data_IF_439510809484
#
_entry.id   IF_439510809484
#
_cell.length_a   1.000
_cell.length_b   1.000
_cell.length_c   1.000
_cell.angle_alpha   90.00
_cell.angle_beta   90.00
_cell.angle_gamma   90.00
#
_symmetry.space_group_name_H-M   'P 1'
#
loop_
_entity.id
_entity.type
_entity.pdbx_description
1 polymer ?
#
# COMPACT_ATOMS: atom_id res chain seq x y z
N UNK A 1 10.14 -53.58 13.91
CA UNK A 1 10.70 -54.54 12.48
C UNK A 1 9.58 -53.50 11.57
N UNK A 2 10.32 -52.92 10.66
CA UNK A 2 9.90 -52.66 9.36
C UNK A 2 10.68 -51.50 8.62
N UNK A 3 11.63 -51.54 7.97
CA UNK A 3 12.65 -50.84 7.36
C UNK A 3 12.00 -51.00 6.05
N UNK A 4 11.99 -49.18 5.20
CA UNK A 4 12.09 -49.44 3.40
C UNK A 4 12.27 -47.85 3.53
N UNK A 5 13.64 -47.54 3.34
CA UNK A 5 14.32 -47.48 1.93
C UNK A 5 13.90 -47.00 0.68
N UNK A 6 14.17 -46.04 0.66
CA UNK A 6 14.04 -45.50 -0.49
C UNK A 6 15.61 -44.56 -0.76
N UNK A 7 16.81 -45.65 -1.71
CA UNK A 7 17.80 -44.45 -2.30
C UNK A 7 17.52 -44.19 -3.27
N UNK A 8 17.97 -42.75 -3.31
CA UNK A 8 18.16 -42.19 -5.17
C UNK A 8 19.31 -40.97 -4.99
N UNK A 9 20.62 -41.42 -5.35
CA UNK A 9 21.27 -40.89 -6.00
C UNK A 9 22.05 -39.52 -5.85
N UNK A 10 22.89 -39.62 -5.14
CA UNK A 10 23.80 -38.30 -5.57
C UNK A 10 23.93 -37.87 -7.29
N UNK A 11 23.89 -36.86 -7.34
CA UNK A 11 24.89 -36.13 -8.72
C UNK A 11 25.25 -34.91 -8.85
N UNK A 12 26.83 -35.11 -8.81
CA UNK A 12 27.85 -33.62 -8.54
C UNK A 12 27.62 -32.77 -10.04
N UNK A 13 27.44 -31.97 -9.45
CA UNK A 13 27.62 -30.97 -10.50
C UNK A 13 28.55 -30.13 -9.98
N UNK A 14 29.86 -30.07 -10.65
CA UNK A 14 31.12 -29.23 -10.17
C UNK A 14 30.94 -27.67 -10.99
N UNK A 15 30.99 -27.07 -9.84
CA UNK A 15 31.11 -25.53 -10.90
C UNK A 15 32.83 -25.65 -11.44
N UNK A 16 32.18 -25.49 -12.87
CA UNK A 16 33.54 -24.91 -13.84
C UNK A 16 33.73 -24.22 -14.15
N UNK A 17 34.80 -23.37 -13.35
CA UNK A 17 35.60 -22.11 -13.87
C UNK A 17 35.96 -22.75 -15.15
N UNK A 18 35.67 -21.57 -16.42
CA UNK A 18 36.01 -21.71 -17.87
C UNK A 18 36.14 -19.97 -17.94
N UNK A 19 36.55 -19.22 -18.49
CA UNK A 19 37.09 -17.93 -18.47
C UNK A 19 36.53 -17.56 -20.10
N UNK A 20 35.34 -16.65 -19.97
CA UNK A 20 35.00 -15.57 -21.37
C UNK A 20 36.16 -14.68 -21.77
N UNK A 21 37.06 -14.63 -22.72
CA UNK A 21 37.49 -13.43 -23.03
C UNK A 21 37.26 -12.41 -23.47
N UNK A 22 38.55 -11.47 -23.35
CA UNK A 22 38.56 -10.20 -24.53
C UNK A 22 38.29 -9.00 -23.77
N UNK A 23 37.92 -7.66 -23.70
CA UNK A 23 39.56 -7.08 -24.15
C UNK A 23 39.84 -5.78 -22.96
N UNK A 24 40.70 -5.95 -22.22
CA UNK A 24 41.12 -4.81 -21.69
C UNK A 24 42.79 -4.71 -21.73
N UNK A 25 42.94 -3.78 -22.55
CA UNK A 25 44.80 -3.26 -22.83
C UNK A 25 44.98 -2.68 -21.81
N UNK A 26 45.75 -3.42 -20.73
CA UNK A 26 46.54 -3.05 -20.08
C UNK A 26 48.08 -2.06 -20.68
N UNK A 27 47.77 -1.14 -20.88
CA UNK A 27 49.19 -0.19 -21.16
C UNK A 27 49.83 -0.35 -20.30
N UNK A 28 51.13 -1.35 -20.33
CA UNK A 28 52.50 -1.30 -20.25
C UNK A 28 53.15 -0.10 -19.95
N UNK A 29 53.71 0.42 -18.71
CA UNK A 29 54.64 1.42 -18.45
C UNK A 29 55.71 0.53 -17.61
N UNK A 30 56.47 0.25 -18.82
CA UNK A 30 57.74 0.01 -17.96
C UNK A 30 58.67 0.82 -18.04
N UNK A 31 58.82 0.93 -16.62
CA UNK A 31 60.53 1.41 -15.87
C UNK A 31 61.42 2.69 -15.85
N UNK A 32 61.98 2.68 -15.54
CA UNK A 32 62.13 3.13 -13.64
C UNK A 32 63.31 4.38 -13.46
N UNK A 33 63.01 4.83 -12.11
CA UNK A 33 64.56 4.85 -11.64
C UNK A 33 64.64 6.36 -11.35
N UNK A 34 64.13 6.91 -10.24
CA UNK A 34 65.38 7.53 -9.24
C UNK A 34 65.14 8.72 -9.47
N UNK A 35 64.16 9.55 -8.80
CA UNK A 35 64.19 11.02 -8.29
C UNK A 35 65.59 11.12 -7.52
N UNK A 36 67.02 11.41 -7.34
CA UNK A 36 67.92 11.84 -6.34
C UNK A 36 68.64 12.94 -7.17
N UNK A 37 68.55 14.11 -6.50
CA UNK A 37 69.15 15.03 -6.30
C UNK A 37 70.60 15.04 -6.27
N UNK A 38 71.72 15.30 -6.59
CA UNK A 38 72.91 16.19 -6.78
C UNK A 38 73.27 16.79 -8.27
N UNK A 39 73.63 18.17 -8.04
CA UNK A 39 74.56 18.66 -7.25
C UNK A 39 75.79 19.37 -8.57
N UNK A 40 75.77 20.75 -8.77
CA UNK A 40 77.19 21.41 -9.74
C UNK A 40 77.37 21.15 -10.95
N UNK A 41 76.79 21.47 -12.52
CA UNK A 41 77.63 21.81 -13.17
C UNK A 41 77.42 23.24 -13.18
N UNK A 42 79.32 24.31 -13.09
CA UNK A 42 78.98 25.83 -13.43
C UNK A 42 78.93 25.45 -15.05
N UNK A 43 78.16 27.24 -15.47
CA UNK A 43 78.09 27.55 -16.65
C UNK A 43 77.79 29.32 -16.67
N UNK A 44 78.52 30.09 -17.53
CA UNK A 44 78.98 31.60 -17.65
C UNK A 44 78.05 32.43 -17.06
N UNK A 45 78.54 33.61 -16.50
CA UNK A 45 77.94 35.06 -16.68
C UNK A 45 77.67 35.89 -18.04
N UNK A 46 76.20 35.75 -18.86
CA UNK A 46 76.64 36.61 -19.80
C UNK A 46 74.57 36.10 -19.99
N UNK A 47 74.02 36.26 -19.12
CA UNK A 47 72.62 35.95 -18.94
C UNK A 47 71.86 37.73 -18.80
N UNK A 48 72.56 38.82 -17.81
CA UNK A 48 72.35 39.39 -17.38
C UNK A 48 72.02 40.68 -18.63
N UNK A 49 72.37 40.54 -20.21
CA UNK A 49 72.24 41.35 -21.31
C UNK A 49 70.77 41.21 -22.15
N UNK A 50 70.77 39.83 -22.05
CA UNK A 50 68.97 39.47 -22.81
C UNK A 50 67.71 39.87 -22.04
N UNK A 51 67.64 39.84 -20.77
CA UNK A 51 66.39 40.27 -20.20
C UNK A 51 66.23 41.57 -19.78
N UNK A 52 66.65 42.29 -20.44
CA UNK A 52 66.84 43.64 -19.89
C UNK A 52 66.26 44.37 -21.55
N UNK A 53 66.27 44.19 -22.47
CA UNK A 53 65.85 44.39 -23.81
C UNK A 53 64.59 43.94 -23.92
N UNK A 54 63.81 43.01 -23.38
CA UNK A 54 62.35 42.63 -23.67
C UNK A 54 61.02 42.88 -23.19
N UNK A 55 61.62 43.80 -21.92
CA UNK A 55 60.62 44.31 -20.98
C UNK A 55 60.19 46.23 -20.95
N UNK A 56 60.87 46.25 -22.24
CA UNK A 56 60.15 47.49 -22.64
C UNK A 56 59.57 47.67 -24.25
N UNK A 57 58.44 47.24 -24.15
CA UNK A 57 57.38 46.94 -24.92
C UNK A 57 55.82 46.50 -24.21
N UNK A 58 55.69 47.72 -23.15
CA UNK A 58 54.75 47.98 -22.34
C UNK A 58 53.71 48.88 -22.92
N UNK A 59 53.60 48.69 -24.36
CA UNK A 59 52.86 50.35 -24.80
C UNK A 59 51.42 48.83 -25.91
N UNK A 60 51.40 48.04 -25.88
CA UNK A 60 50.38 47.17 -26.80
C UNK A 60 49.02 46.77 -25.43
N UNK A 61 48.81 46.95 -24.55
CA UNK A 61 47.70 46.53 -23.68
C UNK A 61 46.95 47.76 -22.85
N UNK A 62 47.07 48.99 -23.42
CA UNK A 62 46.55 50.07 -22.68
C UNK A 62 45.98 50.97 -23.71
N UNK A 63 44.60 50.55 -24.57
CA UNK A 63 44.19 51.35 -24.83
C UNK A 63 42.73 50.44 -25.52
N UNK A 64 41.49 50.94 -24.37
CA UNK A 64 40.11 51.79 -24.83
C UNK A 64 39.59 50.66 -25.66
N UNK A 65 38.86 49.40 -25.71
CA UNK A 65 37.42 49.21 -26.96
C UNK A 65 36.56 49.07 -25.66
N UNK A 66 35.48 49.93 -25.10
CA UNK A 66 34.35 49.32 -24.92
C UNK A 66 33.23 48.68 -26.03
N UNK A 67 33.83 48.23 -26.60
CA UNK A 67 32.62 47.63 -27.87
C UNK A 67 33.51 46.32 -29.11
N UNK A 68 33.99 45.59 -28.37
CA UNK A 68 34.59 44.62 -28.77
C UNK A 68 33.79 43.27 -28.49
N UNK A 69 32.76 43.25 -28.72
CA UNK A 69 32.18 42.14 -28.24
C UNK A 69 32.54 40.74 -29.55
N UNK A 70 33.67 39.65 -28.75
CA UNK A 70 34.30 38.79 -29.42
C UNK A 70 33.36 37.78 -29.75
N UNK A 71 32.92 37.79 -31.08
CA UNK A 71 31.80 36.99 -32.00
C UNK A 71 31.89 35.42 -31.81
N UNK A 72 33.53 34.73 -31.17
CA UNK A 72 33.62 33.60 -30.81
C UNK A 72 33.21 33.27 -29.04
N UNK A 73 33.09 34.13 -28.18
CA UNK A 73 32.45 34.65 -26.70
C UNK A 73 31.14 34.60 -27.13
N UNK A 74 30.85 35.25 -27.75
CA UNK A 74 29.08 34.99 -28.01
C UNK A 74 28.33 33.60 -28.25
N UNK A 75 29.18 32.78 -29.42
CA UNK A 75 29.18 31.80 -29.89
C UNK A 75 29.01 30.82 -28.89
N UNK A 76 30.11 30.70 -27.96
CA UNK A 76 30.36 29.87 -26.78
C UNK A 76 29.33 29.94 -25.87
N UNK A 77 29.16 31.52 -25.13
CA UNK A 77 28.23 31.27 -24.47
C UNK A 77 26.78 30.80 -24.94
N UNK A 78 26.21 31.25 -26.26
CA UNK A 78 24.93 30.54 -27.09
C UNK A 78 25.02 29.41 -26.66
N UNK A 79 25.80 28.40 -26.87
CA UNK A 79 26.03 26.86 -27.12
C UNK A 79 26.01 25.99 -25.59
N UNK A 80 27.30 27.13 -25.18
CA UNK A 80 26.71 26.34 -23.45
C UNK A 80 25.20 26.38 -22.47
N UNK A 81 24.74 27.66 -23.33
CA UNK A 81 23.40 27.78 -22.56
C UNK A 81 22.41 27.30 -23.36
N UNK A 82 22.53 26.72 -24.27
CA UNK A 82 21.35 25.52 -25.73
C UNK A 82 21.87 24.40 -24.92
N UNK A 83 23.24 23.43 -24.48
CA UNK A 83 23.40 22.71 -24.09
C UNK A 83 23.31 22.47 -22.27
N UNK A 84 23.39 23.40 -21.45
CA UNK A 84 22.81 23.87 -20.51
C UNK A 84 21.32 23.67 -20.02
N UNK A 85 20.46 23.96 -21.25
CA UNK A 85 18.91 23.65 -21.09
C UNK A 85 18.44 22.53 -21.72
N UNK A 86 19.62 22.21 -22.47
CA UNK A 86 18.82 20.68 -23.23
C UNK A 86 19.06 19.73 -22.15
N UNK A 87 20.62 19.83 -20.98
CA UNK A 87 20.92 19.55 -19.88
C UNK A 87 19.91 19.35 -18.49
N UNK A 88 19.35 20.34 -18.14
CA UNK A 88 18.52 20.39 -17.68
C UNK A 88 16.69 19.90 -18.21
N UNK A 89 16.53 19.97 -19.42
CA UNK A 89 15.64 19.20 -19.70
C UNK A 89 15.59 17.98 -19.56
N UNK A 90 16.96 17.34 -19.77
CA UNK A 90 17.03 15.68 -20.03
C UNK A 90 16.92 15.16 -18.58
N UNK A 91 17.65 16.23 -17.23
CA UNK A 91 17.64 16.01 -15.95
C UNK A 91 16.48 15.76 -15.45
N UNK A 92 15.19 16.57 -16.18
CA UNK A 92 14.01 16.80 -15.25
C UNK A 92 13.23 15.70 -16.02
N UNK A 93 13.21 15.28 -17.14
CA UNK A 93 12.62 13.72 -17.74
C UNK A 93 12.97 12.65 -16.87
N UNK A 94 14.40 12.35 -16.75
CA UNK A 94 14.88 11.28 -15.80
C UNK A 94 14.62 11.55 -14.54
N UNK A 95 14.05 12.25 -13.58
CA UNK A 95 14.00 13.13 -12.51
C UNK A 95 12.11 12.37 -12.79
N UNK A 96 11.72 12.66 -13.92
CA UNK A 96 9.69 12.10 -13.85
C UNK A 96 9.60 10.78 -14.27
N UNK A 97 10.73 10.50 -14.90
CA UNK A 97 10.75 8.69 -15.13
C UNK A 97 10.85 7.89 -13.64
N UNK A 98 12.50 8.40 -13.25
CA UNK A 98 12.32 7.74 -11.99
C UNK A 98 11.62 7.87 -11.14
N UNK A 99 10.21 9.04 -11.21
CA UNK A 99 9.24 9.60 -9.97
C UNK A 99 8.15 8.48 -10.31
N UNK A 100 7.87 7.95 -11.91
CA UNK A 100 7.21 7.24 -12.40
C UNK A 100 7.36 5.76 -11.70
N UNK A 101 8.75 5.50 -12.02
CA UNK A 101 9.51 4.40 -11.29
C UNK A 101 9.42 3.93 -10.06
N UNK A 102 9.39 4.48 -9.02
CA UNK A 102 8.99 4.71 -7.66
C UNK A 102 8.31 5.04 -7.21
N UNK A 103 6.97 5.75 -7.99
CA UNK A 103 5.72 5.19 -7.55
C UNK A 103 4.92 4.43 -7.94
N UNK A 104 4.07 3.84 -6.41
CA UNK A 104 2.94 2.62 -6.65
C UNK A 104 2.75 2.55 -7.58
N UNK A 105 2.84 1.56 -8.25
CA UNK A 105 2.06 1.78 -9.84
C UNK A 105 0.66 1.27 -9.38
N UNK A 106 -0.25 1.76 -9.67
CA UNK A 106 -1.74 1.71 -9.36
C UNK A 106 -2.73 0.39 -10.10
N UNK A 107 -1.53 -0.22 -11.03
CA UNK A 107 -1.58 -1.64 -11.72
C UNK A 107 -1.34 -2.70 -10.57
N UNK A 108 0.00 -2.57 -9.97
CA UNK A 108 0.11 -3.62 -8.73
C UNK A 108 -0.92 -3.64 -7.38
N UNK A 109 -1.32 -2.72 -6.76
CA UNK A 109 -2.28 -2.56 -5.96
C UNK A 109 -3.60 -2.80 -6.64
N UNK A 110 -4.26 -2.65 -7.94
CA UNK A 110 -5.29 -3.47 -8.25
C UNK A 110 -5.23 -4.98 -8.22
N UNK A 111 -4.06 -5.65 -8.61
CA UNK A 111 -4.22 -6.93 -8.76
C UNK A 111 -3.63 -7.92 -7.82
N UNK A 112 -3.34 -6.64 -6.68
CA UNK A 112 -3.31 -7.39 -5.34
C UNK A 112 -4.90 -7.20 -4.88
N UNK A 113 -5.50 -6.25 -5.11
CA UNK A 113 -7.10 -6.00 -4.42
C UNK A 113 -8.34 -7.44 -5.19
N UNK A 114 -7.58 -7.86 -6.44
CA UNK A 114 -8.28 -8.81 -6.84
C UNK A 114 -8.05 -10.40 -6.18
N UNK A 115 -6.82 -10.35 -5.78
CA UNK A 115 -6.28 -11.65 -5.27
C UNK A 115 -6.62 -11.51 -3.67
N UNK A 116 -7.22 -10.24 -3.20
CA UNK A 116 -7.44 -10.16 -1.65
C UNK A 116 -9.01 -10.92 -1.89
N UNK A 117 -9.66 -10.26 -2.86
CA UNK A 117 -10.96 -10.58 -3.29
C UNK A 117 -10.74 -12.22 -3.17
N UNK A 118 -10.06 -12.45 -4.06
CA UNK A 118 -10.69 -14.18 -4.37
C UNK A 118 -10.01 -15.11 -3.45
N UNK A 119 -9.04 -14.72 -2.54
CA UNK A 119 -8.95 -15.78 -0.96
C UNK A 119 -9.92 -15.43 -0.37
N UNK A 120 -10.56 -13.80 -0.21
CA UNK A 120 -11.73 -13.92 0.77
C UNK A 120 -12.94 -14.18 0.43
N UNK A 121 -13.33 -14.34 -0.96
CA UNK A 121 -15.11 -14.97 -1.05
C UNK A 121 -15.11 -16.36 -0.41
N UNK A 122 -14.16 -17.49 -0.04
CA UNK A 122 -14.49 -18.65 0.26
C UNK A 122 -14.51 -18.78 1.98
N UNK A 123 -13.83 -17.33 2.70
CA UNK A 123 -14.15 -17.54 4.20
C UNK A 123 -15.53 -16.84 4.31
N UNK A 124 -15.62 -15.36 2.98
CA UNK A 124 -16.80 -15.40 3.44
C UNK A 124 -18.28 -16.23 2.98
N UNK A 125 -17.94 -16.83 1.85
CA UNK A 125 -19.04 -18.06 1.99
C UNK A 125 -19.44 -19.05 2.92
N UNK A 126 -18.42 -19.23 3.73
CA UNK A 126 -18.08 -19.88 4.93
C UNK A 126 -18.87 -19.50 6.10
N UNK A 127 -18.92 -18.28 6.04
CA UNK A 127 -19.20 -17.29 7.22
C UNK A 127 -21.41 -17.28 6.53
N UNK A 128 -21.05 -16.64 5.67
CA UNK A 128 -22.51 -17.13 5.20
C UNK A 128 -23.40 -18.47 5.67
N UNK A 129 -22.74 -19.17 5.24
CA UNK A 129 -22.97 -20.83 5.66
C UNK A 129 -23.58 -21.30 6.91
N UNK A 130 -22.63 -20.60 7.85
CA UNK A 130 -22.67 -20.56 9.48
C UNK A 130 -23.49 -20.04 9.99
N UNK A 131 -23.85 -18.81 9.18
CA UNK A 131 -25.06 -18.12 9.53
C UNK A 131 -26.02 -18.13 9.34
N UNK A 132 -26.23 -18.77 8.41
CA UNK A 132 -27.70 -19.04 8.04
C UNK A 132 -27.73 -20.13 8.85
N UNK A 133 -27.15 -21.64 8.53
CA UNK A 133 -27.46 -22.46 9.68
C UNK A 133 -27.81 -22.59 10.83
N UNK A 134 -26.38 -21.61 11.64
CA UNK A 134 -27.30 -21.04 12.73
C UNK A 134 -28.82 -20.28 13.19
N UNK A 135 -28.92 -19.41 12.43
CA UNK A 135 -30.71 -18.84 12.39
C UNK A 135 -31.44 -20.19 12.07
N UNK A 136 -31.42 -20.21 11.05
CA UNK A 136 -32.04 -21.81 10.27
C UNK A 136 -32.37 -22.76 12.27
N UNK A 137 -31.74 -23.06 12.78
CA UNK A 137 -31.20 -24.02 14.16
C UNK A 137 -32.05 -23.26 14.95
N UNK A 138 -31.80 -21.79 15.26
CA UNK A 138 -32.51 -20.68 16.36
C UNK A 138 -33.80 -20.51 16.36
N UNK A 139 -34.18 -20.38 14.81
CA UNK A 139 -35.12 -19.88 14.44
C UNK A 139 -36.39 -21.92 14.20
N UNK A 140 -35.64 -22.52 14.48
CA UNK A 140 -36.68 -24.23 14.41
C UNK A 140 -36.99 -24.20 15.90
N UNK A 141 -35.88 -23.96 16.91
CA UNK A 141 -35.73 -23.77 18.15
C UNK A 141 -36.97 -23.04 18.96
N UNK A 142 -36.84 -22.18 18.14
CA UNK A 142 -37.76 -20.88 18.77
C UNK A 142 -39.69 -21.49 17.91
N UNK A 143 -39.24 -21.71 16.98
CA UNK A 143 -40.85 -22.25 16.32
C UNK A 143 -41.43 -23.69 17.48
N UNK A 144 -40.83 -24.47 17.29
CA UNK A 144 -40.68 -25.67 18.62
C UNK A 144 -41.20 -25.45 19.41
N UNK A 145 -40.90 -23.79 20.84
CA UNK A 145 -41.45 -23.46 21.67
C UNK A 145 -42.68 -22.54 21.60
N UNK A 146 -43.40 -22.31 20.41
CA UNK A 146 -44.22 -21.37 19.75
C UNK A 146 -45.31 -22.83 19.47
N UNK A 147 -45.09 -23.33 19.12
CA UNK A 147 -45.85 -24.90 18.51
C UNK A 147 -45.88 -25.51 20.06
N UNK A 148 -45.13 -26.05 20.85
CA UNK A 148 -45.76 -26.28 22.49
C UNK A 148 -46.74 -25.14 23.11
N UNK A 149 -46.70 -24.31 22.88
CA UNK A 149 -47.42 -23.46 23.53
C UNK A 149 -49.02 -23.61 22.88
N UNK A 150 -49.26 -23.13 21.30
CA UNK A 150 -50.32 -23.26 20.98
C UNK A 150 -51.42 -24.86 21.24
N UNK A 151 -50.12 -25.92 21.33
CA UNK A 151 -50.81 -27.20 21.98
C UNK A 151 -50.96 -27.74 23.11
N UNK A 152 -50.65 -26.49 24.25
CA UNK A 152 -50.89 -26.71 25.72
C UNK A 152 -52.08 -25.83 26.10
N UNK A 153 -52.55 -24.58 25.02
CA UNK A 153 -53.10 -23.80 25.01
C UNK A 153 -54.71 -24.76 24.62
N UNK A 154 -54.68 -25.08 23.10
CA UNK A 154 -55.42 -26.24 22.83
C UNK A 154 -56.11 -27.56 23.89
N UNK A 155 -55.03 -28.03 24.51
CA UNK A 155 -55.51 -29.06 25.13
C UNK A 155 -56.15 -28.83 27.05
N UNK A 156 -55.75 -27.33 27.35
CA UNK A 156 -56.05 -27.05 28.89
C UNK A 156 -55.69 -25.03 28.83
N UNK A 157 -56.64 -24.48 29.65
CA UNK A 157 -56.62 -23.12 29.81
C UNK A 157 -54.77 -22.47 30.40
N UNK A 158 -55.19 -21.58 29.36
CA UNK A 158 -53.54 -21.02 29.34
C UNK A 158 -53.23 -20.37 31.13
N UNK A 159 -52.10 -21.59 31.42
CA UNK A 159 -51.35 -21.19 32.56
C UNK A 159 -50.21 -19.96 32.58
N UNK A 160 -50.54 -18.57 33.43
CA UNK A 160 -49.69 -17.44 33.08
C UNK A 160 -48.18 -19.04 33.13
N UNK A 161 -47.50 -19.81 34.35
CA UNK A 161 -46.43 -20.76 34.67
C UNK A 161 -45.81 -20.96 32.77
N UNK A 162 -46.73 -21.41 31.98
CA UNK A 162 -46.50 -22.07 30.79
C UNK A 162 -45.74 -20.71 30.41
N UNK A 163 -46.71 -19.67 29.91
CA UNK A 163 -45.77 -18.40 29.19
C UNK A 163 -44.06 -18.42 29.83
N UNK A 164 -44.18 -18.28 31.35
CA UNK A 164 -43.01 -18.01 32.25
C UNK A 164 -41.85 -19.15 31.49
N UNK A 165 -42.20 -20.15 31.69
CA UNK A 165 -40.96 -21.03 30.72
C UNK A 165 -40.57 -21.13 29.91
N UNK A 166 -41.52 -20.83 28.96
CA UNK A 166 -41.35 -21.05 27.33
C UNK A 166 -40.47 -19.18 27.29
N UNK A 167 -40.93 -18.46 27.87
CA UNK A 167 -39.68 -17.21 27.62
C UNK A 167 -38.44 -17.68 28.46
N UNK A 168 -38.48 -18.57 29.43
CA UNK A 168 -37.12 -19.08 29.83
C UNK A 168 -36.37 -19.18 29.00
N UNK A 169 -36.76 -19.99 28.43
CA UNK A 169 -36.21 -21.13 27.61
C UNK A 169 -35.67 -20.21 25.82
N UNK A 170 -36.87 -19.79 25.52
CA UNK A 170 -36.44 -18.71 24.68
C UNK A 170 -34.97 -18.04 24.97
N UNK A 171 -35.01 -17.48 25.90
CA UNK A 171 -34.19 -16.81 26.49
C UNK A 171 -32.58 -17.10 26.41
N UNK A 172 -32.70 -18.06 27.03
CA UNK A 172 -31.64 -19.39 26.96
C UNK A 172 -31.24 -19.93 25.66
N UNK A 173 -31.96 -20.49 24.93
CA UNK A 173 -31.22 -21.01 23.22
C UNK A 173 -30.90 -18.83 22.51
N UNK A 174 -31.29 -18.16 22.93
CA UNK A 174 -31.09 -17.23 22.11
C UNK A 174 -29.68 -16.58 22.72
N UNK A 175 -29.79 -16.48 23.65
CA UNK A 175 -28.45 -16.00 24.57
C UNK A 175 -27.04 -17.53 23.77
N UNK A 176 -27.74 -18.59 24.09
CA UNK A 176 -26.86 -19.95 23.69
C UNK A 176 -26.56 -19.91 22.01
N UNK A 177 -27.19 -19.73 21.20
CA UNK A 177 -27.26 -18.76 19.69
C UNK A 177 -26.63 -17.86 19.65
N UNK A 178 -26.20 -16.59 20.59
CA UNK A 178 -25.30 -15.33 20.60
C UNK A 178 -23.90 -15.56 20.73
N UNK A 179 -24.05 -16.46 21.21
CA UNK A 179 -22.64 -16.65 22.01
C UNK A 179 -21.93 -17.75 20.51
N UNK A 180 -22.38 -18.84 20.24
CA UNK A 180 -22.14 -19.00 18.66
C UNK A 180 -22.04 -18.43 17.64
N UNK A 181 -23.04 -17.72 17.07
CA UNK A 181 -22.44 -16.46 16.28
C UNK A 181 -21.26 -15.57 16.70
N UNK A 182 -21.07 -15.09 17.94
CA UNK A 182 -20.36 -14.29 18.07
C UNK A 182 -18.69 -15.28 18.27
N UNK A 183 -18.90 -16.36 18.32
CA UNK A 183 -17.38 -17.93 17.95
C UNK A 183 -17.63 -17.61 16.35
N UNK A 184 -18.36 -17.99 15.52
CA UNK A 184 -18.34 -17.72 14.31
C UNK A 184 -17.86 -16.60 13.31
N UNK A 185 -18.18 -15.59 13.76
CA UNK A 185 -17.91 -14.43 13.66
C UNK A 185 -16.29 -14.02 13.98
N UNK A 186 -15.84 -14.26 15.16
CA UNK A 186 -14.65 -14.19 15.66
C UNK A 186 -13.42 -14.96 14.99
N UNK A 187 -14.12 -16.58 14.50
CA UNK A 187 -13.25 -17.56 13.63
C UNK A 187 -12.78 -16.39 12.18
N UNK A 188 -13.79 -16.20 11.82
CA UNK A 188 -13.98 -15.29 11.01
C UNK A 188 -13.12 -14.11 10.62
N UNK A 189 -12.86 -13.04 11.45
CA UNK A 189 -11.86 -12.10 12.01
C UNK A 189 -10.70 -12.69 11.97
N UNK A 190 -10.33 -13.81 12.80
CA UNK A 190 -9.26 -14.47 12.86
C UNK A 190 -8.60 -14.79 11.51
N UNK A 191 -9.10 -15.64 11.01
CA UNK A 191 -8.88 -16.24 9.46
C UNK A 191 -8.58 -14.80 8.51
N UNK A 192 -8.94 -13.75 8.16
CA UNK A 192 -9.25 -12.72 7.55
C UNK A 192 -7.88 -12.09 7.81
N UNK A 193 -8.01 -11.63 9.31
CA UNK A 193 -6.50 -11.50 9.13
C UNK A 193 -5.69 -11.71 8.95
N UNK A 194 -4.83 -13.49 9.64
CA UNK A 194 -4.07 -14.26 8.91
C UNK A 194 -3.74 -14.14 7.52
N UNK A 195 -5.01 -13.89 6.26
CA UNK A 195 -4.97 -14.02 5.53
C UNK A 195 -4.56 -12.68 4.88
N UNK A 196 -4.69 -11.54 5.47
CA UNK A 196 -4.17 -10.21 5.18
C UNK A 196 -2.63 -10.19 5.33
N UNK A 197 -2.04 -10.90 6.41
CA UNK A 197 -1.05 -10.95 6.84
C UNK A 197 0.13 -11.72 5.73
N UNK A 198 -0.42 -12.54 5.71
CA UNK A 198 -0.05 -13.45 4.47
C UNK A 198 0.70 -13.08 3.57
N UNK A 199 -0.58 -12.38 3.00
CA UNK A 199 -0.45 -11.75 1.28
C UNK A 199 0.53 -10.55 1.90
N UNK A 200 0.53 -9.43 2.93
CA UNK A 200 0.92 -8.68 2.62
C UNK A 200 3.00 -9.06 2.85
N UNK A 201 3.28 -10.17 3.76
CA UNK A 201 4.20 -11.27 3.42
C UNK A 201 4.96 -11.38 2.12
N UNK A 202 3.85 -11.82 1.37
CA UNK A 202 4.10 -12.35 0.43
C UNK A 202 3.88 -11.00 -0.79
N UNK A 203 4.15 -9.51 -0.72
CA UNK A 203 4.49 -8.86 -1.28
C UNK A 203 5.97 -7.68 -1.02
N UNK A 204 6.28 -8.78 0.04
CA UNK A 204 7.56 -7.46 0.60
C UNK A 204 8.80 -7.45 -0.76
N UNK A 205 8.67 -6.08 -1.36
CA UNK A 205 10.00 -5.70 -2.12
C UNK A 205 10.01 -4.30 -2.10
N UNK A 206 10.95 -3.36 -2.01
CA UNK A 206 11.67 -1.98 -1.35
C UNK A 206 10.41 -0.90 -1.34
N UNK A 207 9.14 -0.88 -1.92
CA UNK A 207 8.54 -0.54 -1.94
C UNK A 207 7.37 -0.41 -0.62
N UNK A 208 8.12 0.06 0.24
CA UNK A 208 7.67 -0.75 1.67
C UNK A 208 6.24 0.52 2.79
N UNK A 209 6.02 1.94 1.79
CA UNK A 209 5.07 3.11 2.86
C UNK A 209 3.66 2.31 1.99
N UNK A 210 3.49 2.57 0.95
CA UNK A 210 2.41 2.81 0.34
C UNK A 210 1.48 1.50 0.42
N UNK A 211 2.43 0.24 -0.12
CA UNK A 211 1.70 -0.88 0.13
C UNK A 211 1.28 -1.33 1.76
N UNK A 212 2.04 -0.82 2.84
CA UNK A 212 1.93 -1.12 4.33
C UNK A 212 -0.07 0.01 4.10
N UNK A 213 0.22 1.09 3.89
CA UNK A 213 -0.86 1.90 4.45
C UNK A 213 -1.87 1.24 3.49
N UNK A 214 -2.25 0.65 2.44
CA UNK A 214 -3.11 0.05 1.42
C UNK A 214 -4.02 -1.31 2.55
N UNK A 215 -2.68 -2.29 3.02
CA UNK A 215 -2.94 -3.60 3.78
C UNK A 215 -3.63 -2.90 5.04
N UNK A 216 -3.39 -1.84 5.86
CA UNK A 216 -3.83 -0.98 6.66
C UNK A 216 -5.42 -0.80 6.60
N UNK A 217 -5.37 -0.16 5.28
CA UNK A 217 -6.71 -0.02 5.07
C UNK A 217 -7.59 -1.01 5.03
N UNK A 218 -7.29 -1.96 4.02
CA UNK A 218 -7.88 -3.62 3.92
C UNK A 218 -8.16 -4.08 5.38
N UNK A 219 -7.54 -4.06 5.89
CA UNK A 219 -7.16 -4.44 7.29
C UNK A 219 -9.07 -3.91 8.48
N UNK A 220 -8.50 -2.55 8.02
CA UNK A 220 -9.19 -1.55 8.96
C UNK A 220 -10.63 -1.24 8.72
N UNK A 221 -11.18 -1.27 7.27
CA UNK A 221 -12.66 -1.34 6.61
C UNK A 221 -13.02 -3.02 6.79
N UNK A 222 -12.24 -3.93 6.50
CA UNK A 222 -12.87 -4.90 6.43
C UNK A 222 -13.33 -5.42 8.33
N UNK A 223 -12.37 -5.17 9.39
CA UNK A 223 -12.22 -5.36 10.55
C UNK A 223 -14.00 -4.51 10.57
N UNK A 224 -14.13 -3.09 10.05
CA UNK A 224 -15.19 -2.04 10.41
C UNK A 224 -16.73 -3.20 10.22
N UNK A 225 -16.67 -4.00 8.86
CA UNK A 225 -17.60 -4.49 8.39
C UNK A 225 -18.18 -5.84 9.50
N UNK A 226 -16.99 -6.50 10.09
CA UNK A 226 -17.37 -7.53 11.15
C UNK A 226 -17.52 -6.87 12.09
N UNK A 227 -17.40 -5.86 12.48
CA UNK A 227 -17.48 -5.25 14.08
C UNK A 227 -19.34 -4.86 13.52
N UNK A 228 -19.66 -4.28 12.51
CA UNK A 228 -20.66 -4.10 11.93
C UNK A 228 -21.39 -5.06 12.68
N UNK A 229 -21.25 -6.40 11.57
CA UNK A 229 -21.88 -7.61 11.50
C UNK A 229 -22.23 -8.41 13.14
N UNK A 230 -21.22 -8.16 14.08
CA UNK A 230 -21.00 -8.42 15.72
C UNK A 230 -22.29 -7.52 16.02
N UNK A 231 -22.23 -6.31 16.88
CA UNK A 231 -23.02 -5.59 17.21
C UNK A 231 -24.67 -5.45 16.53
N UNK A 232 -24.52 -6.33 15.39
CA UNK A 232 -26.13 -6.41 14.40
C UNK A 232 -26.78 -7.31 14.91
N UNK A 233 -25.70 -8.45 14.46
CA UNK A 233 -26.26 -9.65 15.14
C UNK A 233 -26.84 -9.77 17.13
N UNK A 234 -25.65 -8.93 17.69
CA UNK A 234 -26.52 -8.62 19.66
C UNK A 234 -27.23 -8.06 19.79
N UNK A 235 -27.11 -6.92 18.90
CA UNK A 235 -28.36 -5.95 19.12
C UNK A 235 -29.59 -6.57 18.65
N UNK A 236 -30.03 -7.57 17.49
CA UNK A 236 -31.04 -7.99 17.17
C UNK A 236 -32.19 -8.69 18.22
N UNK A 237 -30.86 -9.86 18.77
CA UNK A 237 -30.97 -10.68 19.86
C UNK A 237 -31.12 -10.04 21.25
N UNK A 238 -30.78 -8.79 21.51
CA UNK A 238 -30.84 -7.82 22.34
C UNK A 238 -32.52 -7.36 22.33
N UNK A 239 -32.95 -7.08 21.40
CA UNK A 239 -33.96 -6.82 20.94
C UNK A 239 -35.46 -7.78 21.03
N UNK A 240 -34.96 -8.62 20.87
CA UNK A 240 -35.81 -9.66 20.67
C UNK A 240 -35.76 -10.27 22.56
N UNK A 241 -35.00 -10.45 22.99
CA UNK A 241 -34.92 -10.58 24.89
C UNK A 241 -35.61 -9.11 25.57
N UNK A 242 -35.73 -8.61 24.83
CA UNK A 242 -36.51 -7.02 25.91
C UNK A 242 -37.61 -7.06 25.48
N UNK A 243 -38.21 -7.54 23.77
CA UNK A 243 -39.41 -7.66 23.45
C UNK A 243 -40.09 -8.48 24.14
N UNK A 244 -39.68 -9.98 24.61
CA UNK A 244 -40.06 -10.67 25.53
C UNK A 244 -40.19 -10.46 26.74
N UNK A 245 -39.32 -9.95 27.33
CA UNK A 245 -39.64 -9.56 29.17
C UNK A 245 -40.77 -8.62 29.08
N UNK A 246 -41.12 -7.39 28.20
CA UNK A 246 -41.95 -6.42 28.11
C UNK A 246 -43.15 -7.00 27.62
N UNK A 247 -43.39 -7.70 27.49
CA UNK A 247 -45.15 -8.74 26.92
C UNK A 247 -45.84 -9.22 28.57
N UNK A 248 -46.53 -7.92 28.78
CA UNK A 248 -47.11 -8.08 29.87
C UNK A 248 -47.95 -9.35 29.77
N UNK A 249 -47.83 -10.39 31.22
CA UNK A 249 -48.71 -11.58 30.88
C UNK A 249 -50.33 -11.53 30.96
N UNK A 250 -50.82 -10.19 30.82
CA UNK A 250 -52.63 -9.99 30.80
C UNK A 250 -52.68 -9.26 29.43
N UNK A 251 -51.51 -9.07 28.56
CA UNK A 251 -52.12 -8.48 27.25
C UNK A 251 -52.56 -9.52 26.04
N UNK A 252 -53.91 -9.94 26.34
CA UNK A 252 -54.29 -10.71 25.08
C UNK A 252 -54.86 -9.58 23.60
N UNK A 253 -54.05 -11.04 22.88
CA UNK A 253 -53.68 -12.26 22.83
C UNK A 253 -52.27 -12.06 23.14
N UNK A 254 -51.62 -12.71 23.71
CA UNK A 254 -50.23 -12.81 24.34
C UNK A 254 -49.39 -13.60 23.10
N UNK A 255 -50.07 -14.73 22.79
CA UNK A 255 -49.55 -15.93 21.86
C UNK A 255 -49.50 -14.76 20.42
N UNK A 256 -50.35 -14.80 20.03
CA UNK A 256 -50.24 -13.66 18.53
C UNK A 256 -49.09 -12.85 19.03
N UNK A 257 -48.81 -11.90 19.33
CA UNK A 257 -47.33 -10.95 19.65
C UNK A 257 -46.20 -11.45 19.77
N UNK A 258 -46.32 -12.57 20.34
CA UNK A 258 -44.89 -13.71 20.91
C UNK A 258 -44.62 -14.11 19.22
N UNK A 259 -45.25 -14.82 18.52
CA UNK A 259 -45.47 -15.17 16.81
C UNK A 259 -44.71 -14.52 16.10
N UNK A 260 -45.42 -13.26 15.90
CA UNK A 260 -45.26 -12.11 15.45
C UNK A 260 -43.79 -11.60 15.81
N UNK A 261 -43.36 -11.76 16.74
CA UNK A 261 -41.77 -10.97 17.53
C UNK A 261 -40.61 -12.10 16.77
N UNK A 262 -41.19 -13.02 17.13
CA UNK A 262 -40.25 -14.18 16.90
C UNK A 262 -40.06 -14.27 15.37
N UNK A 263 -41.50 -13.83 14.20
CA UNK A 263 -41.42 -14.12 12.72
C UNK A 263 -40.68 -12.95 12.06
N UNK A 264 -40.79 -12.34 12.71
CA UNK A 264 -40.22 -10.81 12.79
C UNK A 264 -38.52 -10.84 12.68
N UNK A 265 -38.27 -10.76 14.02
CA UNK A 265 -36.58 -11.56 14.12
C UNK A 265 -36.13 -12.95 12.92
N UNK A 266 -36.77 -13.45 13.05
CA UNK A 266 -36.23 -14.86 12.06
C UNK A 266 -35.97 -14.47 10.65
N UNK A 267 -37.02 -13.60 10.12
CA UNK A 267 -37.01 -12.93 8.43
C UNK A 267 -35.85 -12.16 8.62
N UNK A 268 -35.53 -11.36 9.73
CA UNK A 268 -34.66 -10.48 9.30
C UNK A 268 -33.06 -10.90 9.73
N UNK A 269 -33.29 -12.15 10.68
CA UNK A 269 -31.60 -12.57 10.73
C UNK A 269 -31.63 -13.24 9.78
N UNK A 270 -32.49 -13.66 8.35
CA UNK A 270 -32.15 -14.58 7.88
C UNK A 270 -31.52 -13.04 6.26
N UNK A 271 -32.15 -12.47 7.00
CA UNK A 271 -31.26 -11.53 5.55
C UNK A 271 -29.86 -11.37 6.47
N UNK A 272 -29.54 -11.01 7.25
CA UNK A 272 -28.02 -10.54 7.77
C UNK A 272 -26.93 -10.63 7.28
N UNK A 273 -26.92 -12.45 6.06
CA UNK A 273 -25.76 -12.72 5.87
C UNK A 273 -25.40 -11.97 4.49
N UNK A 274 -26.66 -11.89 3.80
CA UNK A 274 -26.53 -11.45 2.04
C UNK A 274 -26.25 -10.23 2.23
N UNK A 275 -26.60 -9.44 3.63
CA UNK A 275 -26.47 -8.05 3.86
C UNK A 275 -24.52 -7.54 4.06
N UNK A 276 -24.49 -8.74 4.80
CA UNK A 276 -22.95 -8.65 5.14
C UNK A 276 -21.65 -9.13 3.67
N UNK A 277 -22.35 -10.10 2.79
CA UNK A 277 -22.17 -10.40 1.82
C UNK A 277 -21.84 -8.91 0.43
N UNK A 278 -22.80 -8.57 0.71
CA UNK A 278 -23.01 -7.22 0.02
C UNK A 278 -22.15 -5.90 0.27
N UNK A 279 -21.88 -5.78 1.30
CA UNK A 279 -21.11 -4.55 2.20
C UNK A 279 -19.67 -4.90 1.96
N UNK A 280 -19.12 -6.23 1.95
CA UNK A 280 -17.95 -6.81 1.80
C UNK A 280 -18.01 -6.50 0.21
N UNK A 281 -18.41 -7.16 -0.85
CA UNK A 281 -18.43 -7.00 -1.98
C UNK A 281 -18.19 -5.52 -2.70
N UNK A 282 -18.99 -4.72 -1.72
CA UNK A 282 -19.19 -3.50 -1.87
C UNK A 282 -17.71 -2.58 -1.51
N UNK A 283 -17.16 -3.27 -0.69
CA UNK A 283 -15.56 -2.42 0.02
C UNK A 283 -14.58 -2.86 -1.24
N UNK A 284 -14.18 -3.90 -1.20
CA UNK A 284 -13.87 -4.34 -2.85
C UNK A 284 -13.67 -3.38 -4.15
N UNK A 285 -15.33 -2.83 -4.52
CA UNK A 285 -15.12 -2.48 -5.77
C UNK A 285 -15.24 -1.09 -5.15
N UNK A 286 -15.10 -0.59 -3.93
CA UNK A 286 -15.16 1.06 -3.58
C UNK A 286 -13.13 1.32 -4.04
N UNK A 287 -12.33 0.27 -3.02
CA UNK A 287 -10.92 0.26 -3.71
C UNK A 287 -10.72 -0.33 -4.67
N UNK A 288 -11.26 -0.53 -5.47
CA UNK A 288 -10.70 -0.56 -6.93
C UNK A 288 -10.99 0.43 -7.91
N UNK A 289 -12.32 1.41 -7.29
CA UNK A 289 -12.51 2.36 -7.81
C UNK A 289 -11.56 3.75 -7.39
N UNK A 290 -11.23 3.47 -6.10
CA UNK A 290 -10.40 4.75 -5.52
C UNK A 290 -9.08 4.39 -6.50
N UNK A 291 -8.69 2.97 -6.49
CA UNK A 291 -7.31 2.91 -7.41
C UNK A 291 -7.21 3.38 -8.32
N UNK A 292 -8.05 3.20 -9.18
CA UNK A 292 -8.99 3.92 -10.89
C UNK A 292 -8.90 5.80 -10.72
N UNK A 293 -9.22 5.89 -9.57
CA UNK A 293 -9.36 7.87 -9.65
C UNK A 293 -7.89 8.11 -9.24
N UNK A 294 -6.85 7.89 -8.56
CA UNK A 294 -5.34 7.77 -8.52
C UNK A 294 -4.79 7.81 -9.68
N UNK A 295 -5.07 7.11 -10.87
CA UNK A 295 -4.39 6.62 -11.37
C UNK A 295 -4.65 7.76 -12.61
N UNK A 296 -6.37 8.15 -12.62
CA UNK A 296 -6.51 9.23 -13.83
C UNK A 296 -6.06 10.86 -13.24
N UNK A 297 -5.77 11.33 -11.64
CA UNK A 297 -5.23 12.32 -10.82
C UNK A 297 -4.17 12.17 -11.00
N UNK A 298 -3.27 11.07 -11.61
CA UNK A 298 -1.69 11.08 -11.19
C UNK A 298 -1.47 11.19 -12.94
N UNK A 299 -2.35 10.96 -14.35
CA UNK A 299 -2.02 11.11 -15.76
C UNK A 299 -2.37 12.80 -15.45
N UNK A 300 -3.43 12.98 -15.31
CA UNK A 300 -3.72 14.83 -15.11
C UNK A 300 -2.87 15.88 -14.64
N UNK A 301 -1.91 15.27 -13.41
CA UNK A 301 -0.94 16.04 -13.21
C UNK A 301 0.23 16.02 -14.03
N UNK A 302 0.48 15.05 -15.38
CA UNK A 302 1.09 15.40 -15.91
C UNK A 302 1.19 16.52 -17.11
N UNK A 303 -0.04 17.13 -16.96
CA UNK A 303 -0.28 18.55 -17.83
C UNK A 303 0.05 19.72 -16.70
N UNK A 304 1.32 19.92 -16.48
CA UNK A 304 1.87 21.05 -16.02
C UNK A 304 1.29 22.07 -14.90
N UNK A 305 1.59 22.24 -13.89
CA UNK A 305 0.94 23.13 -13.21
C UNK A 305 1.79 24.57 -13.40
N UNK A 306 2.06 25.94 -13.83
CA UNK A 306 2.44 26.87 -13.37
C UNK A 306 1.61 27.81 -12.50
N UNK A 307 2.50 26.62 -11.25
CA UNK A 307 2.15 27.58 -9.82
C UNK A 307 3.35 27.74 -8.51
N UNK A 308 3.86 28.41 -8.63
CA UNK A 308 4.62 29.14 -7.28
C UNK A 308 4.00 28.58 -6.09
N UNK A 309 4.56 27.36 -5.50
CA UNK A 309 4.57 27.51 -3.89
C UNK A 309 5.34 26.79 -3.35
N UNK A 310 6.51 27.91 -2.75
CA UNK A 310 7.79 27.34 -1.78
C UNK A 310 6.83 26.44 -0.98
N UNK A 311 7.59 25.16 -0.67
CA UNK A 311 7.51 24.40 0.49
C UNK A 311 8.27 22.69 0.48
N UNK A 312 9.66 23.18 -0.08
CA UNK A 312 11.15 22.10 0.29
C UNK A 312 11.79 22.44 -0.25
N UNK A 313 13.24 22.42 0.65
CA UNK A 313 14.22 23.42 0.67
C UNK A 313 15.18 22.57 -0.09
N UNK A 314 15.27 21.67 -1.13
CA UNK A 314 16.08 20.83 -1.47
C UNK A 314 16.48 21.18 -3.40
N UNK A 315 15.60 21.34 -4.15
CA UNK A 315 15.41 21.19 -5.69
C UNK A 315 15.88 22.63 -6.06
N UNK A 316 15.33 23.88 -5.57
CA UNK A 316 15.59 25.20 -5.36
C UNK A 316 17.34 25.68 -5.68
N UNK A 317 17.79 25.00 -4.36
CA UNK A 317 18.92 25.07 -4.25
C UNK A 317 20.05 24.74 -4.98
N UNK A 318 19.79 23.42 -5.73
CA UNK A 318 20.80 23.28 -6.75
C UNK A 318 20.56 23.64 -8.27
N UNK A 319 19.70 24.58 -8.26
CA UNK A 319 19.52 24.73 -9.63
C UNK A 319 20.17 26.38 -9.35
N UNK A 320 20.14 27.38 -8.40
CA UNK A 320 20.54 28.09 -8.11
C UNK A 320 21.95 28.14 -7.88
N UNK A 321 22.71 26.96 -7.04
CA UNK A 321 24.04 26.69 -6.99
C UNK A 321 24.81 26.65 -8.90
N UNK A 322 24.06 25.56 -9.46
CA UNK A 322 24.33 25.22 -10.51
C UNK A 322 24.32 26.63 -11.68
N UNK A 323 23.69 27.80 -11.45
CA UNK A 323 23.20 28.62 -12.32
C UNK A 323 24.40 29.95 -11.88
N UNK A 324 24.75 29.83 -9.98
CA UNK A 324 25.97 30.56 -10.24
C UNK A 324 27.23 30.00 -10.39
N UNK A 325 27.57 28.65 -10.07
CA UNK A 325 28.49 28.09 -10.66
C UNK A 325 28.77 28.13 -12.10
N UNK A 326 27.81 28.38 -13.18
CA UNK A 326 27.73 28.75 -14.48
C UNK A 326 28.36 29.80 -14.37
N UNK A 327 27.48 30.91 -14.19
CA UNK A 327 27.88 32.31 -14.16
C UNK A 327 28.83 32.80 -13.48
N UNK A 328 29.96 32.05 -12.37
CA UNK A 328 31.59 31.90 -11.62
C UNK A 328 32.03 31.72 -13.43
N UNK A 329 32.10 30.97 -13.52
CA UNK A 329 32.80 30.05 -15.00
C UNK A 329 32.50 30.90 -15.86
N UNK A 330 31.62 31.69 -16.32
CA UNK A 330 31.18 32.41 -17.47
C UNK A 330 32.40 34.11 -17.07
N UNK A 331 32.39 33.89 -15.81
CA UNK A 331 33.44 35.32 -15.12
C UNK A 331 34.83 35.38 -14.99
N UNK A 332 34.98 33.92 -14.13
CA UNK A 332 36.46 33.34 -15.12
C UNK A 332 37.10 33.38 -16.03
N UNK A 333 36.62 33.42 -17.34
CA UNK A 333 37.19 33.40 -18.44
C UNK A 333 36.84 34.72 -18.99
N UNK A 334 36.92 35.80 -18.70
CA UNK A 334 37.62 37.42 -19.12
C UNK A 334 38.74 37.39 -19.00
#
# INVERSE_FOLDING_TARGET
MHLKVMMFTLSFLTTSAIPLPRNIREATWINPKVNQAHDKTELPKDVNKIYKSHMDSSDIYSLENDDNKNPMAEEMRHKLNVESERLRTSLRQELAELRERLSPSPAHLSSTVASMRERLVPLTQQLQSSLSSNTQDLCGQLGLYLQALETAEAQSEPTPALYQEAFHLMSQTLEHSSSKLADIISDFHSKTDRLIEQMKEISESEEESAKSEFWQEIRTRLGQEVSSLKMEAQNRVGALKEGLAALPETAQPLRAELTTRVEQFCQSAALQSHVFQTRVEGLFRGLEEELKDQRASNLSLSSFPTSIQTGSSLPLDFSVKLSALIQDILHSVQ
#
